data_IF_986409999921
#
_entry.id   IF_986409999921
#
_cell.length_a   1.000
_cell.length_b   1.000
_cell.length_c   1.000
_cell.angle_alpha   90.00
_cell.angle_beta   90.00
_cell.angle_gamma   90.00
#
_symmetry.space_group_name_H-M   'P 1'
#
loop_
_entity.id
_entity.type
_entity.pdbx_description
1 polymer ?
#
# COMPACT_ATOMS: atom_id res chain seq x y z
N UNK A 1 -15.88 39.10 -4.26
CA UNK A 1 -15.67 37.47 -4.53
C UNK A 1 -14.20 37.15 -4.01
N UNK A 2 -14.74 36.09 -3.44
CA UNK A 2 -13.85 35.42 -2.17
C UNK A 2 -12.66 34.85 -3.16
N UNK A 3 -11.77 34.74 -3.17
CA UNK A 3 -10.63 34.34 -3.82
C UNK A 3 -10.63 32.62 -3.11
N UNK A 4 -10.91 31.47 -3.58
CA UNK A 4 -10.51 29.98 -3.40
C UNK A 4 -8.86 30.04 -2.78
N UNK A 5 -9.12 29.51 -1.22
CA UNK A 5 -7.93 29.55 -1.23
C UNK A 5 -7.10 28.16 -1.22
N UNK A 6 -6.10 28.00 -1.40
CA UNK A 6 -5.53 26.83 -1.91
C UNK A 6 -5.06 25.96 -0.52
N UNK A 7 -6.02 24.06 -0.50
CA UNK A 7 -5.68 23.38 0.44
C UNK A 7 -3.98 22.79 0.04
N UNK A 8 -3.82 21.75 0.71
CA UNK A 8 -2.80 20.85 0.63
C UNK A 8 -3.17 19.20 1.09
N UNK A 9 -2.30 18.43 0.22
CA UNK A 9 -2.75 17.09 0.38
C UNK A 9 -1.94 16.54 0.09
N UNK A 10 -1.77 15.19 0.46
CA UNK A 10 -0.54 14.15 0.59
C UNK A 10 -1.31 12.74 0.03
N UNK A 11 -0.41 12.19 -0.64
CA UNK A 11 -0.34 10.81 -0.78
C UNK A 11 -0.14 9.70 0.43
N UNK A 12 -0.41 9.13 0.55
CA UNK A 12 -0.24 7.64 1.60
C UNK A 12 -0.31 6.60 0.99
N UNK A 13 0.86 5.63 1.26
CA UNK A 13 0.91 4.16 0.65
C UNK A 13 0.75 3.60 2.31
N UNK A 14 -0.33 2.51 1.94
CA UNK A 14 -0.33 1.40 2.81
C UNK A 14 0.17 0.07 2.55
N UNK A 15 0.92 -0.57 3.36
CA UNK A 15 1.59 -1.88 3.15
C UNK A 15 0.81 -2.23 4.21
N UNK A 16 0.20 -3.37 3.50
CA UNK A 16 -0.81 -4.46 4.39
C UNK A 16 -0.23 -5.97 4.55
N UNK A 17 0.17 -7.06 5.84
CA UNK A 17 1.16 -7.51 6.01
C UNK A 17 0.24 -9.05 6.65
N UNK A 18 0.08 -9.68 6.80
CA UNK A 18 -0.26 -11.31 7.30
C UNK A 18 0.79 -11.89 8.00
N UNK A 19 0.56 -12.04 9.51
CA UNK A 19 1.73 -13.02 9.89
C UNK A 19 1.40 -14.26 9.87
N UNK A 20 2.33 -15.25 9.22
CA UNK A 20 2.22 -16.77 9.14
C UNK A 20 2.12 -17.41 9.97
N UNK A 21 2.44 -17.02 11.51
CA UNK A 21 2.53 -17.89 12.71
C UNK A 21 0.85 -17.42 13.39
N UNK A 22 0.54 -16.51 13.50
CA UNK A 22 -0.97 -16.09 14.00
C UNK A 22 -2.55 -15.49 12.73
N UNK A 23 -2.32 -15.90 11.73
CA UNK A 23 -3.40 -15.70 10.19
C UNK A 23 -3.54 -13.85 10.78
N UNK A 24 -3.07 -13.23 11.65
CA UNK A 24 -3.49 -11.83 12.27
C UNK A 24 -3.07 -11.04 11.02
N UNK A 25 -3.83 -9.76 10.74
CA UNK A 25 -3.49 -8.43 9.78
C UNK A 25 -2.82 -7.21 10.18
N UNK A 26 -2.30 -6.74 9.97
CA UNK A 26 -2.06 -5.62 9.96
C UNK A 26 -1.25 -4.73 9.08
N UNK A 27 -1.13 -3.36 8.85
CA UNK A 27 -0.87 -2.03 8.11
C UNK A 27 0.58 -1.25 8.68
N UNK A 28 1.21 -0.84 7.75
CA UNK A 28 1.92 0.25 8.33
C UNK A 28 2.35 1.40 6.80
N UNK A 29 1.68 2.45 7.41
CA UNK A 29 1.77 3.41 6.18
C UNK A 29 3.21 3.84 6.05
N UNK A 30 3.54 4.45 4.83
CA UNK A 30 4.88 4.93 4.25
C UNK A 30 6.28 3.93 5.33
N UNK A 31 5.83 2.52 5.09
CA UNK A 31 7.08 1.47 5.46
C UNK A 31 8.20 1.62 4.44
N UNK A 32 9.54 1.67 4.99
CA UNK A 32 10.50 1.56 3.98
C UNK A 32 10.53 0.45 3.07
N UNK A 33 10.51 0.32 1.83
CA UNK A 33 10.23 -0.85 0.94
C UNK A 33 11.57 -1.55 1.29
N UNK A 34 12.53 -0.89 1.48
CA UNK A 34 14.26 -1.87 1.80
C UNK A 34 14.02 -2.58 3.13
N UNK A 35 12.91 -2.33 3.56
CA UNK A 35 12.94 -3.54 4.98
C UNK A 35 11.73 -4.37 4.88
N UNK A 36 12.38 -6.06 4.62
CA UNK A 36 11.86 -7.24 4.65
C UNK A 36 11.50 -7.80 6.01
N UNK A 37 12.12 -7.73 7.00
CA UNK A 37 12.40 -8.16 8.28
C UNK A 37 11.36 -7.12 9.24
N UNK A 38 10.11 -8.00 9.68
CA UNK A 38 9.26 -6.94 10.41
C UNK A 38 8.29 -8.01 11.49
N UNK A 39 8.35 -7.34 13.02
CA UNK A 39 8.01 -8.23 13.90
C UNK A 39 5.91 -8.07 13.99
N UNK A 40 5.91 -9.42 14.49
CA UNK A 40 4.46 -9.17 14.17
C UNK A 40 3.56 -8.67 15.67
N UNK A 41 3.10 -8.03 15.64
CA UNK A 41 2.73 -6.97 16.88
C UNK A 41 1.58 -7.61 17.30
N UNK A 42 1.00 -8.69 17.05
CA UNK A 42 0.30 -9.62 17.91
C UNK A 42 0.64 -10.84 18.57
N UNK A 43 1.65 -11.51 17.83
CA UNK A 43 2.56 -12.72 18.59
C UNK A 43 3.89 -12.12 18.67
N UNK A 44 4.65 -11.49 18.33
CA UNK A 44 5.68 -11.06 19.04
C UNK A 44 6.64 -11.63 17.91
N UNK A 45 6.28 -12.44 17.34
CA UNK A 45 7.50 -13.37 16.20
C UNK A 45 7.90 -12.39 15.21
N UNK A 46 9.28 -12.71 14.66
CA UNK A 46 9.97 -12.08 13.47
C UNK A 46 9.18 -13.03 12.14
N UNK A 47 8.96 -12.25 10.82
CA UNK A 47 9.08 -12.69 9.54
C UNK A 47 10.00 -11.94 8.50
N UNK A 48 10.10 -12.54 7.68
CA UNK A 48 9.84 -11.86 6.52
C UNK A 48 8.88 -11.54 5.29
N UNK A 49 9.11 -10.42 5.01
CA UNK A 49 7.89 -10.03 3.69
C UNK A 49 8.59 -9.19 2.46
N UNK A 50 8.39 -9.82 1.59
CA UNK A 50 8.57 -9.67 0.07
C UNK A 50 7.55 -8.47 -0.62
N UNK A 51 8.34 -7.26 -0.49
CA UNK A 51 7.42 -6.55 -1.12
C UNK A 51 6.95 -7.68 -2.35
N UNK A 52 5.70 -7.58 -2.74
CA UNK A 52 4.48 -8.18 -3.96
C UNK A 52 4.67 -6.94 -4.92
N UNK A 53 5.80 -6.66 -5.97
CA UNK A 53 5.50 -5.86 -7.15
C UNK A 53 4.65 -5.87 -7.59
N UNK A 54 3.37 -5.92 -7.89
CA UNK A 54 2.99 -6.25 -8.93
C UNK A 54 3.33 -5.26 -9.77
N UNK A 55 3.11 -6.01 -11.19
CA UNK A 55 3.58 -5.56 -12.29
C UNK A 55 2.54 -4.76 -13.02
N UNK A 56 2.94 -3.60 -13.39
CA UNK A 56 2.29 -2.09 -13.86
C UNK A 56 0.93 -2.85 -14.40
N UNK A 57 -0.64 -3.07 -13.60
CA UNK A 57 -1.80 -3.06 -15.00
C UNK A 57 -1.56 -2.78 -16.25
N UNK A 58 -2.15 -3.08 -16.99
CA UNK A 58 -1.93 -2.59 -18.22
C UNK A 58 -3.01 -1.87 -18.46
N UNK A 59 -3.10 -0.75 -18.66
CA UNK A 59 -4.15 0.11 -19.23
C UNK A 59 -4.68 -0.22 -20.40
N UNK A 60 -5.99 -0.80 -20.50
CA UNK A 60 -6.18 -1.16 -21.16
C UNK A 60 -6.68 0.75 -22.38
N UNK A 61 -5.77 0.79 -23.35
CA UNK A 61 -6.28 1.75 -24.32
C UNK A 61 -7.26 1.31 -25.18
N UNK A 62 -8.54 1.62 -25.18
CA UNK A 62 -9.11 1.58 -26.35
C UNK A 62 -10.64 0.77 -26.07
N UNK A 63 -11.69 1.23 -25.96
CA UNK A 63 -12.92 1.34 -26.44
C UNK A 63 -13.70 2.53 -26.70
N UNK A 64 -13.52 2.99 -28.27
CA UNK A 64 -14.07 3.85 -28.86
C UNK A 64 -15.84 3.23 -28.92
N UNK A 65 -16.81 4.03 -28.31
CA UNK A 65 -17.88 3.62 -28.60
C UNK A 65 -18.23 5.09 -29.50
N UNK A 66 -17.93 4.86 -30.97
CA UNK A 66 -18.96 5.67 -31.52
C UNK A 66 -20.42 5.46 -31.99
N UNK A 67 -20.94 6.37 -31.53
CA UNK A 67 -22.52 6.80 -31.49
C UNK A 67 -23.26 6.29 -32.80
#
# INVERSE_FOLDING_TARGET
>A
MKSAERGRRSLERLYHFQCPHCAKWWSIADADEAQTRWFCPWCGLPSEYALLVEAPAKREEGQSHEP
#
